data_IF_690551908466
#
_entry.id   IF_690551908466
#
_cell.length_a   1.000
_cell.length_b   1.000
_cell.length_c   1.000
_cell.angle_alpha   90.00
_cell.angle_beta   90.00
_cell.angle_gamma   90.00
#
_symmetry.space_group_name_H-M   'P 1'
#
loop_
_entity.id
_entity.type
_entity.pdbx_description
1 polymer ?
#
# COMPACT_ATOMS: atom_id res chain seq x y z
N UNK A 1 0.46 28.56 20.94
CA UNK A 1 -1.09 27.81 20.79
C UNK A 1 -1.11 27.95 19.05
N UNK A 2 -0.92 29.05 18.37
CA UNK A 2 -1.36 28.93 16.78
C UNK A 2 -0.61 27.55 15.88
N UNK A 3 0.98 28.14 16.78
CA UNK A 3 1.91 27.52 16.01
C UNK A 3 1.90 26.16 16.30
N UNK A 4 1.40 25.31 17.19
CA UNK A 4 1.05 23.94 17.41
C UNK A 4 0.44 23.25 16.84
N UNK A 5 -0.82 24.31 16.57
CA UNK A 5 -2.15 23.67 15.99
C UNK A 5 -1.32 23.27 14.68
N UNK A 6 -0.66 24.48 14.01
CA UNK A 6 -0.52 24.19 12.54
C UNK A 6 0.43 23.29 12.21
N UNK A 7 1.58 22.62 13.19
CA UNK A 7 2.39 21.85 13.21
C UNK A 7 1.70 20.69 13.10
N UNK A 8 0.79 20.09 13.95
CA UNK A 8 -0.01 19.02 14.45
C UNK A 8 -0.58 19.09 13.08
N UNK A 9 -1.48 20.25 12.55
CA UNK A 9 -2.63 19.94 10.99
C UNK A 9 -1.93 19.56 10.34
N UNK A 10 -0.21 19.95 9.89
CA UNK A 10 0.80 19.71 8.59
C UNK A 10 1.28 17.94 9.24
N UNK A 11 1.29 17.36 10.24
CA UNK A 11 1.93 16.11 10.70
C UNK A 11 0.68 15.16 9.71
N UNK A 12 -0.59 15.44 10.70
CA UNK A 12 -1.38 14.77 10.05
C UNK A 12 -1.96 14.70 8.48
N UNK A 13 -1.34 15.66 7.55
CA UNK A 13 -1.92 15.74 6.51
C UNK A 13 0.04 14.80 6.07
N UNK A 14 0.65 15.26 6.21
CA UNK A 14 2.64 14.14 6.19
C UNK A 14 2.24 12.67 6.34
N UNK A 15 1.80 12.32 7.36
CA UNK A 15 0.82 10.83 7.37
C UNK A 15 -0.20 10.46 6.67
N UNK A 16 -1.05 11.27 6.01
CA UNK A 16 -2.25 10.62 5.06
C UNK A 16 -1.22 10.45 3.69
N UNK A 17 -0.52 11.49 3.47
CA UNK A 17 0.70 11.49 2.29
C UNK A 17 1.36 9.99 1.96
N UNK A 18 1.93 10.08 3.36
CA UNK A 18 2.39 8.37 3.36
C UNK A 18 1.84 7.18 3.49
N UNK A 19 0.74 7.29 3.97
CA UNK A 19 -0.57 6.09 4.08
C UNK A 19 -0.89 6.39 2.74
N UNK A 20 -1.14 6.96 1.92
CA UNK A 20 -1.21 7.23 0.38
C UNK A 20 -0.36 6.73 -0.79
N UNK A 21 1.19 6.83 -0.08
CA UNK A 21 2.09 6.28 -0.67
C UNK A 21 2.31 4.71 -0.42
N UNK A 22 2.02 4.41 0.94
CA UNK A 22 2.35 3.01 1.01
C UNK A 22 1.26 2.23 0.33
N UNK A 23 0.62 2.38 0.28
CA UNK A 23 -0.99 1.61 -0.39
C UNK A 23 -0.98 1.82 -1.96
N UNK A 24 -0.33 2.77 -2.27
CA UNK A 24 0.44 3.20 -4.13
C UNK A 24 1.63 2.44 -3.97
N UNK A 25 2.32 1.64 -3.64
CA UNK A 25 3.26 0.84 -3.51
C UNK A 25 2.83 -0.26 -3.67
N UNK A 26 1.86 -0.76 -2.88
CA UNK A 26 1.69 -2.02 -2.70
C UNK A 26 0.38 -2.48 -3.80
N UNK A 27 -0.19 -1.38 -4.56
CA UNK A 27 -0.55 -1.61 -5.84
C UNK A 27 0.09 -1.44 -6.78
N UNK A 28 1.28 -0.97 -6.65
CA UNK A 28 2.08 -0.91 -8.06
C UNK A 28 2.92 -2.24 -8.12
N UNK A 29 3.02 -2.68 -6.66
CA UNK A 29 4.27 -3.77 -6.73
C UNK A 29 3.23 -5.32 -7.22
N UNK A 30 1.67 -5.32 -6.62
CA UNK A 30 0.81 -6.41 -7.13
C UNK A 30 0.64 -6.33 -8.44
N UNK A 31 0.99 -5.27 -9.19
CA UNK A 31 0.34 -4.95 -10.39
C UNK A 31 2.02 -5.24 -11.25
N UNK A 32 2.86 -4.89 -11.20
CA UNK A 32 4.31 -5.36 -11.72
C UNK A 32 4.64 -7.11 -11.75
N UNK A 33 4.34 -7.71 -10.60
CA UNK A 33 3.75 -9.03 -10.27
C UNK A 33 3.02 -10.08 -11.38
N UNK A 34 2.25 -9.34 -11.22
CA UNK A 34 1.02 -9.73 -12.51
C UNK A 34 1.47 -9.52 -13.61
N UNK A 35 2.48 -8.52 -14.61
CA UNK A 35 2.88 -7.81 -15.59
C UNK A 35 4.42 -8.80 -15.75
N UNK A 36 4.95 -9.67 -14.49
CA UNK A 36 5.88 -10.99 -14.86
C UNK A 36 5.22 -12.29 -15.55
N UNK A 37 4.04 -12.39 -14.70
CA UNK A 37 3.46 -13.31 -15.16
C UNK A 37 2.53 -14.03 -16.32
N UNK A 38 2.10 -12.50 -16.55
CA UNK A 38 1.64 -12.07 -17.86
C UNK A 38 2.78 -12.68 -19.49
N UNK A 39 4.17 -11.98 -18.34
CA UNK A 39 4.87 -12.47 -19.71
C UNK A 39 5.32 -13.85 -19.88
N UNK A 40 4.71 -14.67 -18.88
CA UNK A 40 5.56 -16.25 -19.37
C UNK A 40 4.19 -16.34 -19.89
N UNK A 41 3.13 -15.89 -19.79
CA UNK A 41 1.97 -16.72 -20.58
C UNK A 41 2.23 -16.23 -22.52
N UNK A 42 3.11 -15.13 -22.37
CA UNK A 42 3.53 -14.10 -23.91
C UNK A 42 4.44 -14.80 -24.80
N UNK A 43 5.04 -15.43 -23.71
CA UNK A 43 6.58 -16.20 -23.80
C UNK A 43 5.62 -17.57 -24.58
N UNK A 44 5.28 -18.15 -23.92
CA UNK A 44 4.59 -19.75 -24.10
C UNK A 44 3.62 -19.42 -25.57
N UNK A 45 2.85 -18.01 -25.77
CA UNK A 45 2.01 -17.90 -26.69
C UNK A 45 2.94 -17.62 -27.90
N UNK A 46 4.08 -17.18 -28.04
CA UNK A 46 4.67 -16.53 -28.88
C UNK A 46 5.85 -18.09 -29.49
N UNK A 47 5.94 -18.74 -28.64
CA UNK A 47 6.19 -20.64 -29.20
C UNK A 47 5.16 -20.93 -30.00
N UNK A 48 4.13 -21.22 -29.48
CA UNK A 48 2.89 -21.50 -30.46
C UNK A 48 2.47 -20.93 -31.79
N UNK A 49 2.51 -19.56 -31.91
CA UNK A 49 2.50 -18.76 -32.78
C UNK A 49 3.58 -19.33 -33.87
N UNK A 50 5.12 -19.47 -33.50
CA UNK A 50 6.20 -20.02 -34.22
C UNK A 50 5.74 -20.94 -34.57
N UNK A 51 5.32 -22.15 -34.29
CA UNK A 51 4.61 -23.15 -34.91
C UNK A 51 5.96 -24.46 -33.61
N UNK A 52 6.67 -23.72 -32.97
CA UNK A 52 7.16 -24.44 -31.98
C UNK A 52 6.57 -25.42 -31.14
N UNK A 53 5.30 -25.02 -30.58
CA UNK A 53 4.42 -25.94 -29.81
C UNK A 53 3.47 -25.89 -30.33
N UNK A 54 2.25 -26.63 -29.89
CA UNK A 54 1.16 -26.50 -29.91
C UNK A 54 0.42 -25.57 -29.10
N UNK A 55 -0.93 -25.60 -28.87
CA UNK A 55 -1.55 -24.55 -28.42
C UNK A 55 -1.76 -24.93 -26.87
N UNK A 56 -2.31 -26.17 -26.96
CA UNK A 56 -2.93 -27.14 -25.95
C UNK A 56 -1.20 -27.13 -24.95
N UNK A 57 -0.07 -27.68 -25.40
CA UNK A 57 1.50 -27.37 -24.65
C UNK A 57 2.18 -26.03 -24.47
N UNK A 58 1.57 -24.80 -24.98
CA UNK A 58 1.68 -23.49 -24.49
C UNK A 58 1.21 -22.78 -23.60
N UNK A 59 -0.16 -23.18 -23.25
CA UNK A 59 -0.84 -23.25 -22.26
C UNK A 59 -0.35 -23.88 -21.15
N UNK A 60 -0.30 -25.44 -21.08
CA UNK A 60 -0.14 -26.34 -20.13
C UNK A 60 1.43 -25.49 -19.30
N UNK A 61 2.51 -25.52 -20.33
CA UNK A 61 3.81 -25.02 -20.00
C UNK A 61 4.00 -23.70 -19.24
N UNK A 62 2.57 -22.54 -19.83
CA UNK A 62 2.67 -21.27 -19.22
C UNK A 62 2.20 -21.26 -17.70
N UNK A 63 1.13 -22.39 -17.35
CA UNK A 63 0.31 -23.16 -16.64
C UNK A 63 1.18 -23.04 -15.45
N UNK A 64 2.36 -24.30 -15.55
CA UNK A 64 2.95 -25.30 -14.87
C UNK A 64 3.90 -24.21 -14.44
N UNK A 65 4.41 -23.37 -15.12
CA UNK A 65 6.04 -22.11 -14.70
C UNK A 65 4.90 -20.98 -13.78
N UNK A 66 3.58 -20.56 -13.89
CA UNK A 66 3.09 -19.73 -13.32
C UNK A 66 2.72 -20.21 -11.74
N UNK A 67 2.20 -21.37 -11.72
CA UNK A 67 1.91 -22.22 -10.56
C UNK A 67 3.22 -22.30 -10.01
N UNK A 68 4.47 -22.34 -10.26
CA UNK A 68 5.45 -22.41 -9.48
C UNK A 68 6.21 -21.09 -9.25
N UNK A 69 5.67 -20.11 -9.67
CA UNK A 69 6.26 -18.56 -9.34
C UNK A 69 5.67 -18.15 -8.09
N UNK A 70 6.78 -18.08 -7.42
CA UNK A 70 6.41 -17.04 -6.07
C UNK A 70 7.34 -15.70 -6.00
N UNK A 71 6.18 -14.69 -5.16
CA UNK A 71 7.34 -13.46 -4.58
C UNK A 71 7.00 -13.08 -2.93
N UNK A 72 8.31 -12.14 -2.80
CA UNK A 72 8.25 -12.07 -1.16
C UNK A 72 7.91 -13.27 -0.54
N UNK A 73 7.08 -13.34 0.63
CA UNK A 73 7.54 -14.63 1.71
C UNK A 73 6.36 -15.80 1.28
N UNK A 74 5.63 -15.30 0.91
CA UNK A 74 4.03 -16.05 0.53
C UNK A 74 3.16 -15.63 -0.55
N UNK A 75 3.46 -14.87 -1.61
CA UNK A 75 3.19 -14.24 -2.61
C UNK A 75 2.75 -15.26 -3.68
N UNK A 76 1.83 -15.56 -4.15
CA UNK A 76 1.62 -16.40 -5.75
C UNK A 76 0.82 -15.88 -6.40
N UNK A 77 0.60 -17.36 -7.25
CA UNK A 77 -0.78 -16.14 -8.19
C UNK A 77 -1.56 -17.96 -8.81
N UNK A 78 -2.66 -16.88 -9.77
CA UNK A 78 -3.84 -17.42 -9.86
C UNK A 78 -4.14 -17.85 -11.30
N UNK A 79 -5.07 -18.26 -11.65
CA UNK A 79 -5.54 -18.20 -13.20
C UNK A 79 -6.22 -18.72 -13.21
N UNK A 80 -7.13 -17.93 -14.15
CA UNK A 80 -9.18 -18.44 -14.36
C UNK A 80 -9.34 -18.31 -15.57
N UNK A 81 -10.20 -18.90 -16.23
CA UNK A 81 -10.78 -18.37 -17.29
C UNK A 81 -11.77 -17.44 -17.64
N UNK A 82 -11.87 -16.59 -18.69
CA UNK A 82 -13.68 -15.70 -18.11
C UNK A 82 -14.65 -16.40 -18.02
N UNK A 83 -14.87 -18.05 -18.47
CA UNK A 83 -16.28 -18.87 -18.02
C UNK A 83 -16.05 -18.97 -16.45
N UNK A 84 -15.30 -18.80 -15.67
CA UNK A 84 -14.49 -18.81 -14.59
C UNK A 84 -13.78 -20.41 -13.53
N UNK A 85 -13.82 -20.91 -15.13
CA UNK A 85 -12.62 -22.16 -15.11
C UNK A 85 -11.32 -22.06 -14.03
N UNK A 86 -11.17 -22.34 -13.20
CA UNK A 86 -9.97 -22.14 -12.79
C UNK A 86 -8.52 -22.97 -12.64
N UNK A 87 -7.68 -22.55 -13.51
CA UNK A 87 -6.29 -23.01 -14.58
C UNK A 87 -4.99 -23.36 -13.53
N UNK A 88 -4.91 -22.37 -12.47
CA UNK A 88 -3.98 -22.15 -11.30
C UNK A 88 -4.02 -21.86 -10.16
N UNK A 89 -4.11 -22.43 -9.01
CA UNK A 89 -4.16 -22.43 -7.83
C UNK A 89 -3.23 -23.05 -6.97
N UNK A 90 -1.89 -22.85 -7.05
CA UNK A 90 -1.21 -23.59 -6.02
C UNK A 90 -1.31 -24.99 -6.15
N UNK A 91 -1.68 -25.90 -7.26
CA UNK A 91 -2.23 -26.69 -7.66
C UNK A 91 -2.80 -27.52 -6.82
N UNK A 92 -3.50 -26.91 -6.03
CA UNK A 92 -4.53 -27.26 -5.52
C UNK A 92 -6.18 -27.73 -6.04
N UNK A 93 -6.88 -28.82 -5.25
CA UNK A 93 -8.09 -29.43 -6.17
C UNK A 93 -8.69 -28.49 -6.76
N UNK A 94 -9.11 -27.34 -6.45
CA UNK A 94 -9.81 -26.41 -6.86
C UNK A 94 -9.42 -25.94 -8.64
N UNK A 95 -8.23 -26.48 -8.93
CA UNK A 95 -7.76 -26.70 -10.46
C UNK A 95 -8.43 -27.31 -11.44
N UNK A 96 -8.91 -27.06 -12.88
CA UNK A 96 -9.91 -27.27 -13.26
C UNK A 96 -11.77 -27.19 -12.75
N UNK A 97 -11.55 -27.08 -11.48
CA UNK A 97 -13.49 -26.28 -11.08
C UNK A 97 -13.45 -24.80 -11.42
N UNK A 98 -15.15 -24.86 -11.52
CA UNK A 98 -15.52 -23.40 -11.64
C UNK A 98 -15.81 -22.71 -11.01
N UNK A 99 -15.02 -21.44 -10.78
CA UNK A 99 -15.26 -20.79 -9.22
C UNK A 99 -16.00 -19.67 -9.53
N UNK A 100 -16.59 -19.26 -10.58
CA UNK A 100 -17.80 -18.44 -10.62
C UNK A 100 -18.43 -17.72 -9.47
N UNK A 101 -18.66 -19.02 -9.13
CA UNK A 101 -20.30 -18.59 -7.44
C UNK A 101 -19.03 -18.52 -6.14
N UNK A 102 -17.96 -18.45 -6.42
CA UNK A 102 -17.14 -19.06 -4.94
C UNK A 102 -17.30 -17.42 -4.36
N UNK A 103 -17.46 -17.36 -3.10
CA UNK A 103 -17.91 -16.23 -2.21
C UNK A 103 -16.72 -16.21 -0.75
N UNK A 104 -16.63 -14.93 -0.69
CA UNK A 104 -15.73 -14.60 0.34
C UNK A 104 -16.87 -14.67 2.13
N UNK A 105 -15.73 -14.07 2.82
CA UNK A 105 -16.70 -14.70 4.17
C UNK A 105 -18.04 -13.58 4.43
N UNK A 106 -18.08 -12.75 3.75
CA UNK A 106 -18.81 -11.61 3.77
C UNK A 106 -20.10 -11.87 2.84
N UNK A 107 -19.87 -12.71 1.66
CA UNK A 107 -20.66 -13.03 0.65
C UNK A 107 -20.89 -12.70 -0.68
N UNK A 108 -19.63 -12.05 -1.00
CA UNK A 108 -18.97 -11.34 -2.25
C UNK A 108 -18.48 -12.31 -2.83
N UNK A 109 -19.44 -12.20 -4.69
CA UNK A 109 -18.96 -13.24 -5.17
C UNK A 109 -17.35 -12.79 -6.02
N UNK A 110 -16.35 -12.67 -5.57
CA UNK A 110 -15.15 -12.20 -5.43
C UNK A 110 -14.72 -12.21 -6.78
N UNK A 111 -14.52 -13.89 -7.50
CA UNK A 111 -13.79 -14.25 -8.25
C UNK A 111 -14.85 -14.31 -9.69
N UNK A 112 -16.14 -13.89 -9.97
CA UNK A 112 -16.77 -13.28 -11.11
C UNK A 112 -16.40 -11.67 -11.16
N UNK A 113 -16.38 -11.08 -9.78
CA UNK A 113 -16.46 -9.93 -9.99
C UNK A 113 -14.89 -9.32 -10.67
N UNK A 114 -13.35 -10.12 -10.11
CA UNK A 114 -12.61 -10.43 -10.78
C UNK A 114 -12.50 -10.83 -12.30
N UNK A 115 -13.45 -11.47 -12.83
CA UNK A 115 -13.44 -11.90 -14.23
C UNK A 115 -14.01 -10.74 -14.72
N UNK A 116 -15.01 -10.31 -14.47
CA UNK A 116 -16.12 -9.62 -15.28
C UNK A 116 -15.45 -8.03 -15.31
N UNK A 117 -14.75 -7.45 -14.61
CA UNK A 117 -13.72 -6.40 -14.13
C UNK A 117 -12.71 -6.12 -15.25
N UNK A 118 -12.08 -7.30 -15.48
CA UNK A 118 -10.74 -7.82 -15.92
C UNK A 118 -11.33 -7.68 -17.80
N UNK A 119 -12.05 -8.54 -17.71
CA UNK A 119 -12.24 -9.02 -19.21
C UNK A 119 -12.98 -7.77 -19.75
N UNK A 120 -13.48 -6.62 -18.94
CA UNK A 120 -14.17 -5.41 -19.24
C UNK A 120 -13.58 -4.33 -19.57
N UNK A 121 -12.41 -4.33 -18.33
CA UNK A 121 -11.53 -2.94 -18.79
C UNK A 121 -10.07 -3.31 -19.17
N UNK A 122 -9.53 -4.92 -19.63
CA UNK A 122 -8.64 -5.58 -19.76
C UNK A 122 -7.63 -5.48 -17.87
N UNK A 123 -7.94 -4.71 -16.84
CA UNK A 123 -7.30 -5.16 -15.50
C UNK A 123 -8.52 -4.71 -14.75
N UNK A 124 -8.19 -4.95 -13.41
CA UNK A 124 -9.18 -5.01 -12.19
C UNK A 124 -8.51 -4.88 -10.96
N UNK A 125 -8.49 -4.10 -10.08
CA UNK A 125 -8.55 -4.21 -8.59
C UNK A 125 -9.59 -4.92 -7.82
N UNK A 126 -9.74 -5.65 -7.04
CA UNK A 126 -10.49 -5.87 -6.22
C UNK A 126 -10.74 -6.52 -4.55
N UNK A 127 -10.87 -5.83 -3.89
CA UNK A 127 -10.81 -5.99 -2.38
C UNK A 127 -12.01 -7.15 -2.03
N UNK A 128 -11.62 -7.98 -0.88
CA UNK A 128 -12.21 -9.41 -0.39
C UNK A 128 -12.00 -9.91 0.48
N UNK A 129 -12.05 -10.78 1.17
CA UNK A 129 -11.43 -11.80 2.43
C UNK A 129 -10.92 -13.07 1.70
N UNK A 130 -10.12 -13.25 2.17
CA UNK A 130 -9.48 -14.73 2.26
C UNK A 130 -8.76 -14.94 2.74
N UNK A 131 -8.85 -16.18 3.59
CA UNK A 131 -7.30 -16.98 4.08
C UNK A 131 -5.96 -16.86 4.04
N UNK A 132 -4.82 -16.34 4.35
CA UNK A 132 -3.92 -16.72 4.37
C UNK A 132 -3.17 -17.49 4.38
N UNK A 133 -1.93 -18.03 3.42
CA UNK A 133 -1.44 -19.57 3.66
C UNK A 133 -1.44 -20.61 4.72
N UNK A 134 -2.25 -21.72 5.08
CA UNK A 134 -2.09 -22.43 5.98
C UNK A 134 -2.68 -21.81 7.42
N UNK A 135 -3.97 -20.64 6.82
CA UNK A 135 -4.49 -20.03 8.11
C UNK A 135 -6.05 -20.23 7.39
N UNK A 136 -7.38 -20.47 8.45
CA UNK A 136 -8.29 -20.99 8.22
C UNK A 136 -9.43 -19.37 8.21
N UNK A 137 -9.01 -18.46 9.13
CA UNK A 137 -9.35 -17.10 9.25
C UNK A 137 -9.36 -16.48 7.93
N UNK A 138 -10.08 -15.51 7.44
CA UNK A 138 -10.03 -15.01 6.17
C UNK A 138 -9.65 -12.97 6.79
N UNK A 139 -8.79 -12.71 6.04
CA UNK A 139 -8.00 -11.83 6.33
C UNK A 139 -8.32 -10.82 4.86
N UNK A 140 -8.72 -9.57 5.06
CA UNK A 140 -8.44 -8.23 4.00
C UNK A 140 -7.84 -8.49 3.06
N UNK A 141 -7.84 -8.80 2.15
CA UNK A 141 -7.10 -8.88 0.43
C UNK A 141 -7.43 -8.32 -0.48
N UNK A 142 -6.71 -7.08 -0.87
CA UNK A 142 -6.62 -6.96 -2.15
C UNK A 142 -6.28 -7.26 -3.47
N UNK A 143 -6.60 -7.74 -4.35
CA UNK A 143 -5.82 -8.16 -5.91
C UNK A 143 -5.81 -7.03 -6.64
N UNK A 144 -5.09 -7.17 -8.02
CA UNK A 144 -4.73 -7.04 -9.21
C UNK A 144 -4.70 -8.12 -9.56
N UNK A 145 -6.18 -7.73 -10.93
CA UNK A 145 -6.39 -8.86 -12.13
C UNK A 145 -5.74 -8.59 -13.40
N UNK A 146 -5.59 -8.98 -14.48
CA UNK A 146 -5.07 -8.64 -15.49
C UNK A 146 -5.58 -9.88 -17.03
N UNK A 147 -6.75 -9.77 -17.59
CA UNK A 147 -7.28 -10.56 -18.83
C UNK A 147 -6.34 -10.02 -19.93
N UNK A 148 -5.35 -11.60 -20.11
CA UNK A 148 -4.58 -11.57 -21.39
C UNK A 148 -5.41 -12.69 -22.55
N UNK A 149 -6.02 -12.24 -22.71
CA UNK A 149 -7.08 -12.46 -24.14
C UNK A 149 -6.68 -13.28 -25.15
N UNK A 150 -5.33 -13.58 -25.44
CA UNK A 150 -4.62 -14.62 -26.29
C UNK A 150 -4.73 -16.05 -25.80
N UNK A 151 -5.04 -16.31 -24.50
CA UNK A 151 -5.27 -17.69 -24.09
C UNK A 151 -6.28 -18.03 -23.17
N UNK A 152 -7.39 -16.44 -23.28
CA UNK A 152 -8.55 -16.68 -22.36
C UNK A 152 -8.25 -16.55 -20.84
N UNK A 153 -7.49 -15.92 -20.31
CA UNK A 153 -6.98 -16.02 -18.88
C UNK A 153 -6.95 -14.86 -18.21
N UNK A 154 -7.57 -14.44 -17.33
CA UNK A 154 -7.20 -13.30 -15.66
C UNK A 154 -6.34 -14.15 -14.99
N UNK A 155 -5.18 -13.51 -15.39
CA UNK A 155 -4.22 -13.52 -14.13
C UNK A 155 -3.95 -12.83 -13.10
N UNK A 156 -4.20 -13.07 -12.09
CA UNK A 156 -4.21 -12.42 -10.72
C UNK A 156 -2.78 -12.63 -9.81
N UNK A 157 -2.51 -11.71 -8.69
CA UNK A 157 -2.08 -12.03 -7.28
C UNK A 157 -2.69 -11.21 -6.47
N UNK A 158 -2.16 -10.83 -5.14
CA UNK A 158 -2.83 -10.11 -4.18
C UNK A 158 -2.10 -10.10 -3.10
N UNK A 159 -1.99 -8.49 -2.29
CA UNK A 159 -1.48 -8.85 -0.99
C UNK A 159 -2.83 -8.38 0.17
N UNK A 160 -2.41 -8.67 1.42
CA UNK A 160 -3.57 -8.53 2.04
C UNK A 160 -3.03 -7.25 2.73
N UNK A 161 -4.38 -6.71 3.11
CA UNK A 161 -4.20 -5.09 3.65
C UNK A 161 -4.27 -5.23 5.50
N UNK A 162 -4.25 -5.79 5.97
CA UNK A 162 -3.90 -5.69 7.78
C UNK A 162 -2.25 -5.70 7.72
N UNK A 163 -2.01 -6.51 6.94
CA UNK A 163 -0.16 -6.42 6.69
C UNK A 163 0.36 -5.03 6.40
N UNK A 164 -0.56 -3.93 5.27
CA UNK A 164 -0.38 -3.05 5.00
C UNK A 164 -0.49 -1.94 5.85
N UNK A 165 -1.79 -1.86 6.86
CA UNK A 165 -2.11 -1.10 8.06
C UNK A 165 -1.19 -1.75 9.31
N UNK A 166 -0.73 -2.79 8.99
CA UNK A 166 0.35 -2.66 10.54
C UNK A 166 1.61 -1.79 10.03
N UNK A 167 2.45 -1.57 8.69
CA UNK A 167 3.01 -1.31 8.44
C UNK A 167 2.77 0.24 8.49
N UNK A 168 1.49 1.22 8.17
CA UNK A 168 1.18 2.03 8.28
C UNK A 168 1.10 2.45 9.53
N UNK A 169 0.71 1.93 10.61
CA UNK A 169 0.37 2.08 12.00
C UNK A 169 1.96 1.89 12.40
N UNK A 170 3.06 1.06 12.52
CA UNK A 170 4.21 1.93 12.57
C UNK A 170 4.75 2.76 12.92
N UNK A 171 4.52 3.55 11.17
CA UNK A 171 5.15 4.59 10.56
C UNK A 171 4.26 6.10 10.63
N UNK A 172 3.21 5.56 11.51
CA UNK A 172 1.94 6.40 12.29
C UNK A 172 3.03 6.73 13.54
N UNK A 173 3.57 5.55 14.18
CA UNK A 173 3.79 5.70 15.48
C UNK A 173 5.02 6.26 15.74
N UNK A 174 5.87 6.34 14.50
CA UNK A 174 7.39 7.00 14.82
C UNK A 174 7.21 8.31 14.65
N UNK A 175 6.48 8.66 13.10
CA UNK A 175 6.50 10.39 12.93
C UNK A 175 5.63 11.02 13.90
N UNK A 176 4.87 10.47 14.83
CA UNK A 176 3.93 11.18 15.65
C UNK A 176 4.78 11.16 16.69
N UNK A 177 5.79 10.53 17.47
CA UNK A 177 7.21 10.63 18.62
C UNK A 177 7.83 11.25 17.81
N UNK A 178 8.46 11.35 16.43
CA UNK A 178 9.20 12.51 16.18
C UNK A 178 9.07 13.72 16.14
N UNK A 179 7.69 14.18 15.97
CA UNK A 179 6.78 15.52 15.81
C UNK A 179 6.71 15.72 17.48
N UNK A 180 6.46 15.16 18.26
CA UNK A 180 5.81 15.79 19.25
C UNK A 180 7.40 15.88 20.21
N UNK A 181 8.69 14.88 20.00
CA UNK A 181 9.75 15.50 20.43
C UNK A 181 10.56 16.91 20.02
N UNK A 182 10.21 17.37 18.46
CA UNK A 182 10.30 18.65 17.58
C UNK A 182 9.54 19.97 18.10
N UNK A 183 8.64 19.49 18.61
CA UNK A 183 7.02 20.13 19.50
C UNK A 183 7.80 20.68 20.76
N UNK A 184 8.32 19.41 21.73
CA UNK A 184 8.87 19.78 22.98
C UNK A 184 10.54 20.62 22.80
N UNK A 185 11.12 20.24 21.98
CA UNK A 185 12.43 20.78 21.44
C UNK A 185 12.13 22.49 20.94
N UNK A 186 10.78 22.49 20.19
CA UNK A 186 10.50 24.13 19.93
C UNK A 186 9.92 24.74 21.21
N UNK A 187 9.24 24.38 21.73
CA UNK A 187 9.02 25.01 23.11
C UNK A 187 9.93 25.78 24.28
N UNK A 188 11.07 24.77 24.31
CA UNK A 188 11.93 24.77 24.77
C UNK A 188 12.63 26.12 24.31
N UNK A 189 13.07 25.95 23.17
CA UNK A 189 13.87 27.42 22.12
C UNK A 189 13.38 28.50 22.43
N UNK A 190 12.08 28.89 22.47
CA UNK A 190 11.44 29.65 22.33
C UNK A 190 10.95 30.13 23.93
N UNK A 191 11.27 29.37 24.66
CA UNK A 191 10.79 29.62 26.17
C UNK A 191 12.36 30.37 26.61
N UNK A 192 13.49 30.04 26.18
CA UNK A 192 14.78 30.23 26.70
C UNK A 192 15.19 31.61 26.16
N UNK A 193 14.53 32.12 24.63
CA UNK A 193 14.69 33.40 24.05
C UNK A 193 13.86 34.26 24.92
N UNK A 194 12.94 33.90 25.16
CA UNK A 194 11.75 34.76 26.12
C UNK A 194 12.47 34.99 27.33
N UNK A 195 12.90 33.94 28.35
CA UNK A 195 13.57 34.56 29.24
C UNK A 195 14.66 35.42 28.69
N UNK A 196 15.46 35.33 28.14
CA UNK A 196 16.66 36.19 27.47
C UNK A 196 16.47 37.15 27.09
N UNK A 197 14.82 37.88 26.50
CA UNK A 197 14.58 38.85 25.86
C UNK A 197 14.11 39.72 27.19
N UNK A 198 13.27 38.77 27.65
CA UNK A 198 13.15 39.49 29.44
C UNK A 198 13.98 40.14 30.17
N UNK A 199 15.25 39.13 30.20
CA UNK A 199 16.59 39.51 31.03
C UNK A 199 17.08 40.98 30.46
N UNK A 200 17.24 41.05 29.27
CA UNK A 200 17.59 42.47 28.62
C UNK A 200 17.01 43.33 28.93
N UNK A 201 15.71 43.30 28.72
CA UNK A 201 15.08 44.70 28.95
C UNK A 201 14.84 44.80 30.41
N UNK A 202 15.14 43.96 31.39
CA UNK A 202 15.39 44.36 32.93
C UNK A 202 16.68 45.00 32.68
N UNK A 203 17.39 44.66 32.52
CA UNK A 203 18.99 45.01 32.54
C UNK A 203 18.89 46.40 32.00
N UNK A 204 18.30 47.02 30.81
CA UNK A 204 17.96 48.16 30.10
C UNK A 204 17.47 49.09 30.83
N UNK A 205 16.44 48.69 31.53
CA UNK A 205 15.10 49.44 32.60
C UNK A 205 16.28 50.13 33.67
N UNK A 206 17.11 48.93 34.24
CA UNK A 206 18.10 49.37 35.65
C UNK A 206 19.57 50.34 35.08
N UNK A 207 19.53 49.84 34.00
CA UNK A 207 21.18 51.15 34.12
C UNK A 207 20.45 51.87 33.34
N UNK A 208 19.57 51.95 32.11
CA UNK A 208 19.51 52.96 30.71
C UNK A 208 18.50 54.41 31.90
N UNK A 209 17.04 53.53 31.98
CA UNK A 209 15.61 54.19 31.78
C UNK A 209 16.05 54.69 33.21
N UNK A 210 16.15 53.79 34.68
CA UNK A 210 15.78 54.74 36.06
C UNK A 210 16.80 55.68 35.89
N UNK A 211 18.09 55.49 35.62
CA UNK A 211 19.47 56.60 36.25
C UNK A 211 18.97 58.05 35.27
N UNK A 212 18.55 58.05 33.51
CA UNK A 212 18.16 58.52 33.07
C UNK A 212 16.98 59.69 33.67
N UNK A 213 15.82 58.95 34.13
CA UNK A 213 14.67 59.70 34.87
C UNK A 213 15.10 60.34 36.65
N UNK A 214 16.20 59.99 36.78
CA UNK A 214 16.74 60.66 38.20
C UNK A 214 17.47 61.84 38.15
N UNK A 215 18.13 62.13 37.13
CA UNK A 215 18.47 63.05 36.36
C UNK A 215 17.31 64.34 35.94
N UNK A 216 15.98 63.48 35.20
CA UNK A 216 15.15 64.24 35.14
C UNK A 216 14.65 64.75 36.08
N UNK A 217 14.41 64.33 37.28
CA UNK A 217 14.30 65.48 38.46
C UNK A 217 14.13 66.34 39.36
N UNK A 218 15.85 66.15 38.86
CA UNK A 218 16.89 67.50 39.20
C UNK A 218 16.26 68.82 38.61
N UNK A 219 16.18 68.80 37.37
CA UNK A 219 15.61 70.25 36.53
C UNK A 219 14.49 70.77 36.76
#
# INVERSE_FOLDING_TARGET
>A
IFSAICMKNQNNESVAEIEGSIRSSYDDSIKSEVTAAVSVAKHYYGQYKSGILTEQLAKKNAADEIRDMRYSDSGYFWVDQSDGTNVVLLGSDTEGTNRMNTKDSKGFTMVKQMIEDSVKNNEAYTNYYFPKEGETEPSPKRSYTYYYKEFDWVIGTGNYTDDIDKTVAVRHDELTKYSNNMTKIYIAVNGTIGIVLIAIIILIIANIVKPLEAVGREF
#
